data_IF_354678741135
#
_entry.id   IF_354678741135
#
_cell.length_a   1.000
_cell.length_b   1.000
_cell.length_c   1.000
_cell.angle_alpha   90.00
_cell.angle_beta   90.00
_cell.angle_gamma   90.00
#
_symmetry.space_group_name_H-M   'P 1'
#
loop_
_entity.id
_entity.type
_entity.pdbx_description
1 polymer ?
#
# COMPACT_ATOMS: atom_id res chain seq x y z
N UNK A 1 11.08 -10.10 -2.26
CA UNK A 1 9.90 -9.51 -2.96
C UNK A 1 10.04 -9.15 -4.65
N UNK A 2 9.56 -9.20 -5.81
CA UNK A 2 10.04 -8.66 -6.54
C UNK A 2 9.91 -7.02 -6.43
N UNK A 3 10.52 -6.49 -7.93
CA UNK A 3 11.18 -5.18 -8.32
C UNK A 3 9.37 -4.56 -7.99
N UNK A 4 8.81 -5.05 -8.49
CA UNK A 4 7.43 -3.84 -8.98
C UNK A 4 6.65 -3.81 -7.34
N UNK A 5 6.73 -4.95 -6.25
CA UNK A 5 6.23 -4.81 -5.37
C UNK A 5 6.92 -3.77 -4.69
N UNK A 6 8.36 -3.82 -4.28
CA UNK A 6 8.92 -3.17 -3.59
C UNK A 6 8.93 -1.65 -4.01
N UNK A 7 8.77 -1.12 -5.13
CA UNK A 7 8.26 0.38 -5.81
C UNK A 7 6.97 1.00 -5.28
N UNK A 8 6.45 -0.11 -5.56
CA UNK A 8 4.45 0.23 -5.24
C UNK A 8 4.70 0.40 -3.41
N UNK A 9 5.37 -0.16 -2.77
CA UNK A 9 5.33 0.00 -1.17
C UNK A 9 6.06 1.14 -1.09
N UNK A 10 7.01 1.03 -1.83
CA UNK A 10 7.66 2.56 -1.35
C UNK A 10 7.21 3.77 -1.76
N UNK A 11 6.35 3.96 -2.62
CA UNK A 11 5.16 4.84 -3.48
C UNK A 11 4.13 5.46 -2.68
N UNK A 12 3.83 4.46 -1.35
CA UNK A 12 2.17 4.54 -0.82
C UNK A 12 2.92 4.62 0.26
N UNK A 13 4.81 4.54 1.01
CA UNK A 13 4.36 4.75 1.78
C UNK A 13 5.38 6.19 2.59
N UNK A 14 5.72 6.50 1.28
CA UNK A 14 6.81 7.47 0.75
C UNK A 14 5.95 8.93 1.86
N UNK A 15 4.80 8.69 0.63
CA UNK A 15 3.84 10.37 1.43
C UNK A 15 3.61 10.24 3.05
N UNK A 16 3.48 9.33 3.45
CA UNK A 16 3.23 8.98 4.72
C UNK A 16 4.27 9.22 5.89
N UNK A 17 5.32 9.33 5.35
CA UNK A 17 6.74 9.46 6.05
C UNK A 17 7.37 7.91 6.36
N UNK A 18 6.40 6.87 6.05
CA UNK A 18 6.78 5.67 6.24
C UNK A 18 7.90 5.35 5.21
N UNK A 19 8.71 5.86 4.68
CA UNK A 19 9.41 4.73 3.73
C UNK A 19 10.66 4.12 4.04
N UNK A 20 10.79 4.07 5.60
CA UNK A 20 11.23 3.11 6.56
C UNK A 20 11.03 1.85 6.58
N UNK A 21 10.06 1.91 6.33
CA UNK A 21 9.30 0.61 6.49
C UNK A 21 8.75 -0.38 5.02
N UNK A 22 9.37 0.38 4.36
CA UNK A 22 9.00 0.04 2.66
C UNK A 22 9.92 -1.29 2.99
N UNK A 23 9.45 -2.58 2.06
CA UNK A 23 10.12 -4.34 2.29
C UNK A 23 11.16 -3.89 1.36
N UNK A 24 12.20 -3.95 1.97
CA UNK A 24 13.57 -5.12 1.66
C UNK A 24 13.49 -5.55 0.34
N UNK A 25 14.84 -6.09 -0.36
CA UNK A 25 15.11 -7.38 -1.04
C UNK A 25 15.60 -8.18 -0.38
N UNK A 26 15.96 -8.23 1.04
CA UNK A 26 16.08 -8.98 2.37
C UNK A 26 15.02 -9.63 2.99
N UNK A 27 13.95 -9.09 2.82
CA UNK A 27 11.90 -9.14 3.59
C UNK A 27 12.29 -10.24 2.30
N UNK A 28 11.85 -11.89 2.79
CA UNK A 28 11.41 -13.01 2.21
C UNK A 28 9.94 -13.25 2.26
N UNK A 29 9.20 -12.44 3.42
CA UNK A 29 7.61 -13.07 3.67
C UNK A 29 7.24 -11.96 3.72
N UNK A 30 5.87 -11.72 2.84
CA UNK A 30 5.27 -10.34 3.42
C UNK A 30 4.21 -10.69 4.63
N UNK A 31 4.26 -11.92 5.45
CA UNK A 31 4.03 -11.92 6.93
C UNK A 31 4.62 -11.02 8.12
N UNK A 32 6.27 -11.53 7.42
CA UNK A 32 6.95 -11.23 8.81
C UNK A 32 7.22 -9.69 8.69
N UNK A 33 7.45 -8.92 7.34
CA UNK A 33 7.39 -7.77 6.94
C UNK A 33 6.47 -6.71 7.53
N UNK A 34 5.17 -7.56 7.14
CA UNK A 34 4.15 -6.69 7.66
C UNK A 34 4.31 -6.65 9.38
N UNK A 35 4.12 -8.05 9.83
CA UNK A 35 4.20 -7.65 11.39
C UNK A 35 5.21 -6.95 12.20
N UNK A 36 6.56 -7.06 11.59
CA UNK A 36 7.72 -6.40 12.08
C UNK A 36 7.22 -4.91 11.61
N UNK A 37 6.70 -3.96 10.36
CA UNK A 37 6.78 -2.73 10.51
C UNK A 37 5.61 -2.32 11.02
N UNK A 38 4.59 -3.08 11.29
CA UNK A 38 3.13 -2.99 12.48
C UNK A 38 4.03 -2.72 13.44
N UNK A 39 5.32 -3.51 14.50
CA UNK A 39 5.26 -3.41 15.51
C UNK A 39 6.20 -2.03 16.10
N UNK A 40 6.29 -1.41 14.46
CA UNK A 40 7.51 -0.13 15.05
C UNK A 40 6.59 0.88 15.09
N UNK A 41 5.16 0.76 14.47
CA UNK A 41 3.97 1.99 14.60
C UNK A 41 3.73 2.28 15.97
N UNK A 42 3.17 3.55 15.96
CA UNK A 42 2.80 3.71 17.27
C UNK A 42 1.38 3.19 17.32
N UNK A 43 0.65 3.27 18.22
CA UNK A 43 -1.11 2.28 18.68
C UNK A 43 -1.46 3.00 17.65
N UNK A 44 -1.84 4.30 17.48
CA UNK A 44 -2.72 4.91 16.79
C UNK A 44 -2.82 4.98 15.78
N UNK A 45 -1.37 4.64 14.66
CA UNK A 45 -1.55 4.77 13.37
C UNK A 45 -1.32 3.13 12.90
N UNK A 46 -1.65 2.21 13.90
CA UNK A 46 -1.67 0.65 13.53
C UNK A 46 -2.50 -0.18 12.93
N UNK A 47 -3.78 0.77 13.41
CA UNK A 47 -4.99 -0.11 12.58
C UNK A 47 -5.19 0.44 11.50
N UNK A 48 -4.73 2.15 10.91
CA UNK A 48 -5.49 2.37 9.63
C UNK A 48 -4.24 1.90 8.88
N UNK A 49 -2.75 1.44 9.16
CA UNK A 49 -1.79 0.89 8.39
C UNK A 49 -2.11 -0.43 7.86
N UNK A 50 -2.33 -1.00 9.04
CA UNK A 50 -3.63 -1.96 8.30
C UNK A 50 -4.62 -2.38 7.31
N UNK A 51 -5.07 -1.33 7.18
CA UNK A 51 -6.37 -0.87 6.44
C UNK A 51 -5.32 -0.84 5.07
N UNK A 52 -4.05 0.14 5.29
CA UNK A 52 -3.11 0.20 3.67
C UNK A 52 -2.73 -1.17 3.48
N UNK A 53 -1.98 -1.86 4.52
CA UNK A 53 -1.41 -3.26 4.09
C UNK A 53 -2.30 -3.94 3.12
N UNK A 54 -3.86 -4.25 3.94
CA UNK A 54 -4.61 -5.00 2.83
C UNK A 54 -4.88 -4.78 1.55
N UNK A 55 -5.19 -2.91 1.71
CA UNK A 55 -5.51 -3.13 0.34
C UNK A 55 -4.25 -2.64 -0.59
N UNK A 56 -3.00 -2.37 -0.19
CA UNK A 56 -2.16 -2.17 -1.12
C UNK A 56 -1.93 -3.77 -1.44
N UNK A 57 -1.97 -5.03 -0.81
CA UNK A 57 -2.21 -6.41 -1.47
C UNK A 57 -3.25 -6.51 -2.11
N UNK A 58 -4.31 -6.04 -2.07
CA UNK A 58 -5.70 -6.32 -2.89
C UNK A 58 -4.99 -5.90 -3.62
N UNK A 59 -4.61 -4.44 -4.35
CA UNK A 59 -4.38 -4.46 -5.74
C UNK A 59 -3.20 -4.79 -6.36
N UNK A 60 -1.87 -4.79 -5.61
CA UNK A 60 -1.10 -6.20 -6.17
C UNK A 60 -1.49 -7.21 -6.90
N UNK A 61 -2.58 -7.78 -6.44
CA UNK A 61 -3.16 -9.06 -6.31
C UNK A 61 -3.80 -8.98 -7.76
N UNK A 62 -4.90 -7.50 -7.37
CA UNK A 62 -5.53 -7.75 -9.06
C UNK A 62 -5.05 -7.46 -10.09
N UNK A 63 -3.68 -6.06 -10.19
CA UNK A 63 -2.83 -6.14 -11.06
C UNK A 63 -1.92 -7.38 -11.71
N UNK A 64 -1.75 -7.99 -10.80
CA UNK A 64 -1.17 -9.52 -11.26
C UNK A 64 -1.73 -10.32 -12.39
N UNK A 65 -3.43 -10.55 -11.36
CA UNK A 65 -4.26 -11.31 -12.38
C UNK A 65 -4.25 -11.08 -13.81
N UNK A 66 -4.71 -9.59 -13.60
CA UNK A 66 -4.20 -8.73 -15.04
C UNK A 66 -3.21 -9.41 -15.88
N UNK A 67 -2.04 -8.80 -15.41
CA UNK A 67 -1.19 -9.21 -16.11
C UNK A 67 -1.06 -10.96 -16.42
N UNK A 68 -1.69 -11.90 -15.96
CA UNK A 68 -1.69 -13.33 -16.57
C UNK A 68 -3.07 -13.67 -16.96
N UNK A 69 -3.88 -13.01 -16.82
CA UNK A 69 -5.26 -14.06 -17.65
C UNK A 69 -5.55 -12.93 -18.76
N UNK A 70 -5.38 -11.73 -18.69
CA UNK A 70 -5.94 -10.36 -19.68
C UNK A 70 -4.98 -9.88 -20.64
N UNK A 71 -3.28 -10.43 -20.49
CA UNK A 71 -2.07 -10.31 -20.94
C UNK A 71 -1.70 -8.82 -20.83
N UNK A 72 -2.22 -8.19 -20.04
CA UNK A 72 -1.46 -6.68 -19.63
C UNK A 72 0.12 -6.77 -18.77
N UNK A 73 0.77 -5.73 -19.53
CA UNK A 73 2.08 -5.68 -18.95
C UNK A 73 1.93 -4.98 -17.59
N UNK A 74 3.05 -5.10 -16.75
CA UNK A 74 3.11 -4.72 -15.57
C UNK A 74 3.27 -3.12 -15.91
N UNK A 75 2.47 -2.66 -15.16
CA UNK A 75 2.26 -1.17 -15.00
C UNK A 75 2.52 -0.40 -13.28
N UNK A 76 3.60 0.14 -13.11
CA UNK A 76 3.14 0.87 -11.64
C UNK A 76 2.70 1.96 -11.65
N UNK A 77 2.36 2.90 -12.55
CA UNK A 77 1.46 4.07 -12.29
C UNK A 77 -0.43 3.70 -12.32
N UNK A 78 -0.45 2.26 -13.16
CA UNK A 78 -1.71 1.93 -13.43
C UNK A 78 -1.72 1.37 -11.85
N UNK A 79 -1.12 0.69 -11.52
CA UNK A 79 -1.45 -0.17 -10.15
C UNK A 79 -1.83 0.97 -8.91
N UNK A 80 -0.54 2.19 -9.23
CA UNK A 80 -0.97 3.32 -8.27
C UNK A 80 -2.16 4.01 -8.19
N UNK A 81 -2.92 4.69 -9.32
CA UNK A 81 -3.98 5.09 -9.57
C UNK A 81 -4.95 3.97 -8.95
N UNK A 82 -5.01 3.02 -9.49
CA UNK A 82 -6.20 1.79 -8.84
C UNK A 82 -6.18 1.96 -7.57
N UNK A 83 -4.89 2.17 -6.81
CA UNK A 83 -4.62 2.02 -5.28
C UNK A 83 -5.22 3.57 -4.45
N UNK A 84 -4.93 4.55 -5.48
CA UNK A 84 -5.73 5.60 -5.01
C UNK A 84 -7.03 6.01 -4.92
N UNK A 85 -7.75 5.50 -6.23
CA UNK A 85 -9.01 5.63 -6.02
C UNK A 85 -9.79 4.91 -5.81
N UNK A 86 -9.12 3.31 -5.12
CA UNK A 86 -9.79 2.70 -4.04
C UNK A 86 -9.41 2.95 -2.59
N UNK A 87 -8.51 3.78 -2.43
CA UNK A 87 -8.11 4.53 -1.11
C UNK A 87 -9.15 5.68 -1.26
N UNK A 88 -9.52 6.37 -1.94
CA UNK A 88 -10.55 7.26 -1.66
C UNK A 88 -12.19 6.74 -1.58
N UNK A 89 -12.24 5.68 -2.04
CA UNK A 89 -13.68 4.82 -2.02
C UNK A 89 -13.57 4.29 -0.52
N UNK A 90 -13.40 3.97 0.15
CA UNK A 90 -12.74 2.95 1.23
C UNK A 90 -12.91 4.50 2.84
N UNK A 91 -12.19 5.51 1.96
CA UNK A 91 -12.49 6.28 2.89
C UNK A 91 -13.54 6.92 3.35
N UNK A 92 -14.55 7.57 2.33
CA UNK A 92 -15.29 8.04 2.01
C UNK A 92 -16.69 7.10 2.60
N UNK A 93 -16.19 5.88 2.46
CA UNK A 93 -17.00 4.25 2.96
C UNK A 93 -17.14 4.34 4.50
N UNK A 94 -16.11 5.03 5.57
CA UNK A 94 -15.64 4.68 6.57
C UNK A 94 -14.71 4.12 6.97
N UNK A 95 -13.60 4.20 6.46
CA UNK A 95 -12.73 3.50 6.79
C UNK A 95 -11.46 4.72 7.37
N UNK A 96 -11.96 5.01 8.91
CA UNK A 96 -11.83 6.33 9.79
C UNK A 96 -9.77 6.42 9.68
N UNK A 97 -9.99 5.11 9.57
CA UNK A 97 -7.72 4.82 9.99
C UNK A 97 -6.96 5.28 8.72
N UNK A 98 -7.77 5.05 7.63
CA UNK A 98 -7.09 5.13 6.22
C UNK A 98 -7.09 6.86 5.93
N UNK A 99 -8.37 7.56 6.55
CA UNK A 99 -8.24 8.89 6.59
C UNK A 99 -7.42 9.30 7.74
N UNK A 100 -7.07 9.57 8.62
CA UNK A 100 -6.27 9.08 9.93
C UNK A 100 -4.70 9.77 9.27
N UNK A 101 -4.54 8.82 8.60
CA UNK A 101 -3.35 8.51 8.38
C UNK A 101 -2.82 9.32 6.91
N UNK A 102 -3.50 9.76 6.38
CA UNK A 102 -3.49 10.19 4.76
C UNK A 102 -3.90 11.75 5.42
N UNK A 103 -3.98 12.47 6.54
CA UNK A 103 -3.93 13.89 7.13
C UNK A 103 -2.57 14.04 6.80
N UNK A 104 -2.19 15.15 6.05
CA UNK A 104 -0.81 15.85 6.03
C UNK A 104 -0.03 14.92 4.92
N UNK A 105 -0.53 13.70 4.22
CA UNK A 105 0.15 13.22 3.10
C UNK A 105 -0.67 13.42 1.87
N UNK A 106 0.17 13.95 0.99
CA UNK A 106 -0.20 13.52 -0.66
C UNK A 106 -0.89 12.53 -1.45
N UNK A 107 -1.44 11.79 -0.54
CA UNK A 107 -2.01 10.33 -0.75
C UNK A 107 -3.26 10.67 -1.69
N UNK A 108 -3.60 11.62 -0.89
CA UNK A 108 -5.57 12.19 -1.68
C UNK A 108 -4.90 13.52 -2.82
N UNK A 109 -3.79 13.59 -3.34
CA UNK A 109 -3.51 14.84 -4.03
C UNK A 109 -3.78 14.44 -5.60
N UNK A 110 -4.66 14.56 -6.17
CA UNK A 110 -5.17 13.95 -7.47
C UNK A 110 -5.41 13.00 -8.03
#
# INVERSE_FOLDING_TARGET
>A
WCVFARQFWFSILQPLNFSHLAPRHTDNSFADWWKKSWKKLQKHLRKGFNSLVILGAWVIWKHRNACVFDGTTPNLQGALQSFKDECHLWQISGAKGLAALSQGSSIVAN
#
